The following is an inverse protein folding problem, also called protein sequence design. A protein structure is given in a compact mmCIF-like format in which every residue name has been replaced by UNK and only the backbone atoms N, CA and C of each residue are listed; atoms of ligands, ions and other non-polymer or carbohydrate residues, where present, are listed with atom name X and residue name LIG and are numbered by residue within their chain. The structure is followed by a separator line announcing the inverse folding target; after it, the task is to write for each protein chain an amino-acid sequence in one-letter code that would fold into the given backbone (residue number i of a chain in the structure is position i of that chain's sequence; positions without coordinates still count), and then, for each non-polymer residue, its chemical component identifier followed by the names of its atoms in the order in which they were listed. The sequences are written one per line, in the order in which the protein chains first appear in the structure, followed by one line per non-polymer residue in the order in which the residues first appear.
data_IF_174584680810
#
_entry.id   IF_174584680810
#
_cell.length_a   1.000
_cell.length_b   1.000
_cell.length_c   1.000
_cell.angle_alpha   90.00
_cell.angle_beta   90.00
_cell.angle_gamma   90.00
#
_symmetry.space_group_name_H-M   'P 1'
#
loop_
_entity.id
_entity.type
_entity.pdbx_description
1 polymer ?
#
# COMPACT_ATOMS: atom_id res chain seq x y z
N UNK A 1 -3.09 -0.78 17.03
CA UNK A 1 -3.10 -1.95 16.55
C UNK A 1 -4.69 -2.55 16.13
N UNK A 2 -5.26 -2.60 17.10
CA UNK A 2 -6.82 -2.95 16.86
C UNK A 2 -7.25 -2.03 15.65
N UNK A 3 -7.45 -0.93 15.80
CA UNK A 3 -7.64 0.15 14.65
C UNK A 3 -7.12 -0.37 13.03
N UNK A 4 -6.04 -0.66 12.99
CA UNK A 4 -5.78 -1.52 11.91
C UNK A 4 -6.10 -2.36 11.44
N UNK A 5 -6.13 -3.46 12.09
CA UNK A 5 -7.18 -4.35 11.70
C UNK A 5 -8.40 -4.65 11.41
N UNK A 6 -9.36 -3.43 12.23
CA UNK A 6 -10.65 -3.03 11.98
C UNK A 6 -10.65 -2.17 10.27
N UNK A 7 -9.98 -1.46 10.15
CA UNK A 7 -9.64 -0.47 8.53
C UNK A 7 -9.54 -1.51 7.43
N UNK A 8 -8.43 -2.43 8.11
CA UNK A 8 -8.21 -3.43 6.73
C UNK A 8 -9.21 -4.45 6.64
N UNK A 9 -10.08 -5.27 7.84
CA UNK A 9 -11.14 -5.90 7.51
C UNK A 9 -12.39 -5.22 6.83
N UNK A 10 -12.38 -4.03 7.40
CA UNK A 10 -13.62 -3.23 6.49
C UNK A 10 -13.39 -2.53 4.94
N UNK A 11 -12.17 -2.36 4.67
CA UNK A 11 -11.48 -2.11 2.82
C UNK A 11 -11.68 -3.33 2.27
N UNK A 12 -11.20 -4.55 2.82
CA UNK A 12 -11.71 -6.14 2.41
C UNK A 12 -13.09 -6.51 1.93
N UNK A 13 -13.92 -6.04 3.11
CA UNK A 13 -15.34 -6.70 2.81
C UNK A 13 -15.74 -5.70 2.04
N UNK A 14 -15.65 -4.43 1.83
CA UNK A 14 -16.28 -3.29 1.07
C UNK A 14 -15.66 -3.71 -0.45
N UNK A 15 -14.38 -4.02 -0.26
CA UNK A 15 -13.91 -4.32 -1.54
C UNK A 15 -14.48 -5.42 -2.23
N UNK A 16 -15.06 -6.67 -1.65
CA UNK A 16 -16.01 -7.49 -1.95
C UNK A 16 -17.16 -7.25 -1.95
N UNK A 17 -17.79 -6.64 -1.48
CA UNK A 17 -19.03 -5.94 -1.72
C UNK A 17 -19.33 -5.13 -3.13
N UNK A 18 -18.32 -4.34 -3.53
CA UNK A 18 -18.70 -3.78 -4.61
C UNK A 18 -18.48 -5.34 -5.84
N UNK A 19 -17.26 -5.77 -5.85
CA UNK A 19 -17.21 -7.20 -6.55
C UNK A 19 -18.49 -7.58 -6.68
N UNK A 20 -19.42 -7.95 -5.37
CA UNK A 20 -20.74 -8.79 -5.49
C UNK A 20 -21.66 -7.82 -6.76
N UNK A 21 -21.42 -6.51 -6.69
CA UNK A 21 -22.94 -5.43 -6.84
C UNK A 21 -22.87 -5.77 -8.56
N UNK A 22 -21.65 -5.87 -9.22
CA UNK A 22 -21.97 -5.64 -10.78
C UNK A 22 -21.19 -6.27 -11.79
N UNK A 23 -21.35 -7.89 -11.32
CA UNK A 23 -20.82 -9.03 -12.16
C UNK A 23 -21.82 -9.71 -12.87
N UNK A 24 -23.17 -9.39 -12.70
CA UNK A 24 -24.31 -10.29 -13.06
C UNK A 24 -25.22 -9.65 -13.92
N UNK A 25 -25.04 -8.13 -13.76
CA UNK A 25 -26.57 -7.53 -14.01
C UNK A 25 -26.28 -6.98 -14.99
N UNK A 26 -25.23 -6.30 -15.85
CA UNK A 26 -25.37 -5.60 -16.99
C UNK A 26 -25.77 -6.75 -18.23
N UNK A 27 -24.64 -7.32 -18.24
CA UNK A 27 -24.84 -8.25 -19.78
C UNK A 27 -26.45 -9.11 -19.97
N UNK A 28 -26.75 -9.48 -18.26
CA UNK A 28 -27.91 -10.29 -18.68
C UNK A 28 -29.04 -9.05 -18.37
N UNK A 29 -29.05 -7.60 -18.01
CA UNK A 29 -29.99 -7.15 -18.54
C UNK A 29 -29.64 -6.48 -19.90
N UNK A 30 -29.00 -5.79 -20.40
CA UNK A 30 -28.85 -5.95 -22.46
C UNK A 30 -29.15 -6.85 -22.65
N UNK A 31 -28.57 -7.96 -22.67
CA UNK A 31 -29.57 -9.30 -23.15
C UNK A 31 -30.80 -9.28 -23.01
N UNK A 32 -31.26 -9.40 -21.83
CA UNK A 32 -32.76 -9.24 -21.56
C UNK A 32 -33.57 -8.12 -21.82
N UNK A 33 -33.12 -6.93 -22.54
CA UNK A 33 -33.43 -6.02 -23.24
C UNK A 33 -33.63 -5.64 -24.95
N UNK A 34 -32.46 -6.39 -25.20
CA UNK A 34 -32.84 -6.98 -26.54
C UNK A 34 -33.13 -8.11 -26.93
N UNK A 35 -33.25 -8.90 -26.04
CA UNK A 35 -34.49 -10.09 -26.39
C UNK A 35 -35.92 -9.63 -26.23
N UNK A 36 -36.19 -8.33 -25.20
CA UNK A 36 -37.03 -8.01 -25.08
C UNK A 36 -38.02 -6.91 -26.18
N UNK A 37 -36.95 -5.97 -26.72
CA UNK A 37 -36.94 -4.84 -27.91
C UNK A 37 -37.10 -5.87 -29.19
N UNK A 38 -36.47 -7.08 -29.63
CA UNK A 38 -36.72 -8.21 -30.55
C UNK A 38 -37.81 -8.85 -30.76
N UNK A 39 -39.15 -8.65 -29.41
CA UNK A 39 -40.32 -9.41 -28.97
C UNK A 39 -41.61 -8.18 -28.78
N UNK A 40 -40.95 -7.03 -29.42
CA UNK A 40 -41.74 -5.93 -30.21
C UNK A 40 -41.62 -5.75 -31.82
N UNK A 41 -40.83 -6.02 -32.07
CA UNK A 41 -40.89 -6.09 -33.68
C UNK A 41 -41.54 -7.20 -34.57
N UNK A 42 -41.61 -8.59 -33.50
CA UNK A 42 -42.94 -9.63 -33.92
C UNK A 42 -44.38 -9.66 -33.61
N UNK A 43 -44.86 -8.49 -33.11
CA UNK A 43 -46.20 -8.00 -33.47
C UNK A 43 -46.63 -7.67 -34.67
N UNK A 44 -47.65 -8.37 -35.28
CA UNK A 44 -48.28 -8.22 -36.80
C UNK A 44 -48.41 -6.63 -37.11
N UNK A 45 -49.01 -5.75 -35.99
CA UNK A 45 -49.42 -4.66 -35.89
C UNK A 45 -48.90 -3.56 -35.41
N UNK A 46 -47.83 -4.01 -34.99
CA UNK A 46 -46.56 -2.25 -34.76
C UNK A 46 -46.11 -2.15 -35.59
N UNK A 47 -46.09 -0.36 -35.66
CA UNK A 47 -45.42 0.37 -36.83
C UNK A 47 -44.30 -0.12 -36.69
N UNK A 48 -43.54 -0.38 -37.76
CA UNK A 48 -41.94 -0.75 -37.56
C UNK A 48 -41.07 0.30 -37.98
N UNK A 49 -40.85 0.62 -36.08
CA UNK A 49 -40.01 1.93 -35.73
C UNK A 49 -38.80 1.24 -35.46
N UNK A 50 -37.75 1.24 -36.96
CA UNK A 50 -36.49 0.55 -36.65
C UNK A 50 -35.60 1.13 -35.39
N UNK A 51 -35.07 0.59 -34.60
CA UNK A 51 -34.74 1.50 -33.43
C UNK A 51 -33.40 2.42 -33.58
N UNK A 52 -33.37 3.66 -33.66
CA UNK A 52 -32.38 4.42 -34.08
C UNK A 52 -31.07 5.02 -33.28
N UNK A 53 -30.03 5.45 -33.79
CA UNK A 53 -28.85 5.35 -32.73
C UNK A 53 -29.30 6.41 -31.85
N UNK A 54 -30.02 7.61 -31.44
CA UNK A 54 -30.90 8.28 -30.35
C UNK A 54 -31.31 7.42 -29.64
N UNK A 55 -32.09 6.55 -30.00
CA UNK A 55 -32.86 6.01 -28.73
C UNK A 55 -32.05 4.65 -28.24
N UNK A 56 -31.27 4.56 -28.39
CA UNK A 56 -29.96 3.63 -28.01
C UNK A 56 -28.79 4.49 -27.18
N UNK A 57 -28.51 5.48 -27.55
CA UNK A 57 -27.59 6.60 -26.81
C UNK A 57 -28.58 7.31 -25.82
N UNK A 58 -29.62 7.54 -25.41
CA UNK A 58 -30.48 7.98 -24.37
C UNK A 58 -30.57 6.88 -23.89
N UNK A 59 -30.71 5.64 -24.02
CA UNK A 59 -30.91 4.79 -23.32
C UNK A 59 -29.80 3.79 -22.65
N UNK A 60 -28.60 3.99 -23.12
CA UNK A 60 -27.37 3.77 -22.69
C UNK A 60 -26.71 5.05 -21.18
N UNK A 61 -27.02 6.28 -21.86
CA UNK A 61 -26.83 7.35 -21.05
C UNK A 61 -27.41 7.16 -19.58
N UNK A 62 -29.23 6.67 -19.79
CA UNK A 62 -29.39 6.54 -18.76
C UNK A 62 -29.55 4.92 -17.80
N UNK A 63 -28.25 4.37 -18.45
CA UNK A 63 -28.02 3.16 -17.71
C UNK A 63 -26.46 3.71 -17.09
N UNK A 64 -26.50 4.73 -17.24
CA UNK A 64 -25.01 5.24 -16.44
C UNK A 64 -23.87 4.93 -17.46
N UNK A 65 -23.81 4.88 -18.43
CA UNK A 65 -22.73 5.19 -19.36
C UNK A 65 -22.33 6.50 -20.10
N UNK A 66 -20.84 6.81 -19.98
CA UNK A 66 -20.49 8.03 -20.39
C UNK A 66 -20.58 8.25 -21.79
N UNK A 67 -21.20 9.21 -22.02
CA UNK A 67 -21.89 9.76 -23.95
C UNK A 67 -20.44 9.72 -24.62
N UNK A 68 -19.48 9.91 -24.20
CA UNK A 68 -18.11 9.92 -24.90
C UNK A 68 -17.71 8.34 -25.65
N UNK A 69 -17.84 7.17 -24.57
CA UNK A 69 -17.39 5.91 -24.49
C UNK A 69 -18.49 5.75 -25.53
N UNK A 70 -19.66 6.00 -25.35
CA UNK A 70 -20.69 5.84 -26.28
C UNK A 70 -20.56 5.79 -28.01
N UNK A 71 -20.12 7.15 -28.16
CA UNK A 71 -19.93 7.84 -29.21
C UNK A 71 -18.60 7.11 -29.95
N UNK A 72 -17.73 6.76 -29.55
CA UNK A 72 -16.26 6.01 -29.79
C UNK A 72 -16.95 4.39 -30.25
N UNK A 73 -17.68 4.17 -29.72
CA UNK A 73 -18.36 2.84 -29.64
C UNK A 73 -18.88 2.67 -31.52
N UNK A 74 -19.92 3.17 -31.21
CA UNK A 74 -20.82 3.69 -32.22
C UNK A 74 -20.01 4.29 -33.76
N UNK A 75 -18.84 4.99 -33.72
CA UNK A 75 -17.70 5.66 -35.02
C UNK A 75 -17.36 4.45 -34.89
N UNK A 76 -16.51 3.59 -34.36
CA UNK A 76 -16.27 2.19 -34.46
C UNK A 76 -16.79 1.16 -35.59
N UNK A 77 -17.97 1.46 -35.67
CA UNK A 77 -19.33 0.15 -36.38
C UNK A 77 -19.60 1.55 -37.80
N UNK A 78 -19.13 2.53 -38.05
CA UNK A 78 -19.66 3.20 -39.11
C UNK A 78 -21.14 3.33 -39.13
N UNK A 79 -21.65 3.61 -38.26
CA UNK A 79 -23.19 3.99 -37.79
C UNK A 79 -23.28 5.29 -38.29
N UNK A 80 -23.98 6.17 -38.77
CA UNK A 80 -24.41 7.16 -38.75
C UNK A 80 -25.61 7.53 -38.62
N UNK A 81 -26.32 8.77 -37.33
CA UNK A 81 -27.31 8.54 -37.15
C UNK A 81 -28.51 8.44 -37.38
N UNK A 82 -28.84 7.83 -38.53
CA UNK A 82 -30.41 7.35 -38.95
C UNK A 82 -30.31 6.17 -39.42
N UNK A 83 -29.33 4.66 -39.66
CA UNK A 83 -29.25 3.60 -40.04
C UNK A 83 -29.83 2.51 -38.98
N UNK A 84 -30.91 1.61 -39.68
CA UNK A 84 -31.22 0.78 -38.54
C UNK A 84 -30.12 -0.39 -38.58
N UNK A 85 -29.98 -0.69 -36.80
CA UNK A 85 -28.84 -1.34 -36.48
C UNK A 85 -29.39 -2.96 -36.71
N UNK A 86 -28.51 -3.93 -37.20
CA UNK A 86 -28.83 -5.04 -37.75
C UNK A 86 -28.43 -5.50 -36.05
N UNK A 87 -29.34 -7.21 -36.54
CA UNK A 87 -28.79 -8.10 -34.74
C UNK A 87 -27.74 -8.45 -34.34
N UNK A 88 -27.29 -8.62 -35.63
CA UNK A 88 -25.14 -8.75 -35.31
C UNK A 88 -24.89 -8.15 -34.93
N UNK A 89 -25.18 -6.41 -35.10
CA UNK A 89 -24.23 -5.46 -34.60
C UNK A 89 -24.34 -5.54 -33.33
N UNK A 90 -25.51 -5.25 -32.53
CA UNK A 90 -25.97 -5.27 -31.36
C UNK A 90 -25.18 -6.43 -30.61
N UNK A 91 -25.00 -7.94 -31.31
CA UNK A 91 -24.85 -8.94 -30.54
C UNK A 91 -22.95 -8.45 -29.96
N UNK A 92 -22.28 -8.08 -30.95
CA UNK A 92 -21.24 -7.48 -31.60
C UNK A 92 -20.70 -6.68 -30.61
N UNK A 93 -21.69 -5.09 -30.27
CA UNK A 93 -21.45 -3.99 -29.80
C UNK A 93 -21.70 -4.13 -28.43
N UNK A 94 -22.01 -5.39 -28.15
CA UNK A 94 -22.61 -5.87 -26.92
C UNK A 94 -20.88 -6.76 -25.64
N UNK A 95 -20.86 -7.23 -27.06
CA UNK A 95 -19.16 -8.29 -26.37
C UNK A 95 -18.24 -7.21 -26.13
N UNK A 96 -18.21 -6.71 -27.38
CA UNK A 96 -17.04 -5.37 -27.18
C UNK A 96 -17.24 -4.07 -26.12
N UNK A 97 -18.05 -3.72 -25.99
CA UNK A 97 -18.52 -2.99 -24.44
C UNK A 97 -17.84 -3.49 -23.51
N UNK A 98 -18.33 -5.31 -23.39
CA UNK A 98 -18.22 -5.96 -22.72
C UNK A 98 -16.55 -6.00 -21.77
N UNK A 99 -16.33 -6.18 -23.35
CA UNK A 99 -14.30 -6.29 -22.86
C UNK A 99 -13.96 -4.99 -22.89
N UNK A 100 -14.64 -4.01 -23.32
CA UNK A 100 -13.73 -2.34 -22.55
C UNK A 100 -13.94 -2.28 -21.17
N UNK A 101 -15.27 -2.76 -20.80
CA UNK A 101 -15.85 -2.44 -19.12
C UNK A 101 -14.60 -4.02 -18.60
N UNK A 102 -14.21 -4.89 -18.85
CA UNK A 102 -13.35 -6.01 -17.97
C UNK A 102 -12.12 -4.94 -18.39
N UNK A 103 -11.76 -4.58 -19.56
CA UNK A 103 -10.19 -4.37 -19.44
C UNK A 103 -10.30 -2.68 -18.23
N UNK A 104 -11.39 -1.93 -18.47
CA UNK A 104 -10.81 -1.12 -17.50
C UNK A 104 -11.20 -1.38 -16.19
N UNK A 105 -12.26 -2.16 -15.69
CA UNK A 105 -11.89 -2.07 -14.48
C UNK A 105 -10.54 -3.35 -13.89
N UNK A 106 -10.41 -3.61 -14.82
CA UNK A 106 -8.49 -4.80 -14.60
C UNK A 106 -7.47 -3.25 -14.17
N UNK A 107 -7.57 -2.56 -15.15
CA UNK A 107 -6.65 -0.98 -15.54
C UNK A 107 -7.24 -0.50 -13.90
N UNK A 108 -8.35 -0.47 -13.09
CA UNK A 108 -8.72 0.61 -12.20
C UNK A 108 -8.45 -0.55 -10.79
N UNK A 109 -8.66 -2.01 -11.04
CA UNK A 109 -7.94 -2.78 -9.79
C UNK A 109 -7.01 -2.88 -9.34
N UNK A 110 -5.78 -2.50 -10.76
CA UNK A 110 -4.42 -2.82 -11.08
C UNK A 110 -3.88 -1.45 -10.21
N UNK A 111 -4.38 -0.64 -10.49
CA UNK A 111 -4.02 1.11 -9.72
C UNK A 111 -4.38 0.98 -7.98
N UNK A 112 -5.60 0.63 -7.67
CA UNK A 112 -5.54 -0.04 -6.16
C UNK A 112 -4.42 -0.80 -5.68
N UNK A 113 -4.03 -1.58 -6.10
CA UNK A 113 -3.05 -2.77 -5.66
C UNK A 113 -2.39 -1.95 -5.72
N UNK A 114 -1.58 -1.09 -6.88
CA UNK A 114 -0.27 -0.62 -6.69
C UNK A 114 -0.37 0.89 -5.61
N UNK A 115 -1.70 1.33 -4.90
CA UNK A 115 -1.30 2.30 -4.09
C UNK A 115 -1.44 1.56 -2.59
N UNK A 116 -1.59 0.11 -2.58
CA UNK A 116 -2.31 -0.39 -1.35
C UNK A 116 -0.49 -0.45 -1.59
N UNK A 117 -0.02 -1.12 -2.40
CA UNK A 117 1.47 -1.79 -1.86
C UNK A 117 2.60 -0.47 -1.68
N UNK A 118 1.99 0.75 -2.07
CA UNK A 118 3.08 2.01 -1.90
C UNK A 118 2.40 2.13 -0.42
N UNK A 119 1.75 2.21 -0.15
CA UNK A 119 1.19 2.32 1.28
C UNK A 119 2.15 1.69 2.43
N UNK A 120 2.10 0.38 1.56
CA UNK A 120 3.26 -0.88 2.70
C UNK A 120 4.94 -0.78 2.70
N UNK A 121 5.10 0.29 1.30
CA UNK A 121 6.02 0.76 1.23
C UNK A 121 6.42 1.77 2.20
N UNK A 122 5.74 2.79 2.18
CA UNK A 122 6.04 3.85 3.03
C UNK A 122 5.77 3.24 4.75
N UNK A 123 5.54 2.12 4.88
CA UNK A 123 5.58 1.75 6.36
C UNK A 123 6.72 0.84 6.73
N UNK A 124 6.83 0.31 5.37
CA UNK A 124 8.32 -0.41 5.91
C UNK A 124 9.40 0.63 6.00
N UNK A 125 9.56 1.69 5.09
CA UNK A 125 10.33 3.04 5.08
C UNK A 125 10.95 3.52 6.31
N UNK A 126 9.58 4.00 7.35
CA UNK A 126 9.51 4.75 8.62
C UNK A 126 9.87 3.46 9.27
N UNK A 127 9.85 2.41 9.54
CA UNK A 127 10.37 0.77 10.00
C UNK A 127 11.55 0.95 10.07
N UNK A 128 12.36 1.32 8.83
CA UNK A 128 13.63 1.52 8.44
C UNK A 128 14.56 2.27 9.36
N UNK A 129 13.81 3.51 9.08
CA UNK A 129 14.45 4.94 10.06
C UNK A 129 14.29 4.78 11.21
N UNK A 130 13.65 4.14 11.63
CA UNK A 130 13.05 3.82 13.20
C UNK A 130 14.27 2.62 13.81
N UNK A 131 14.80 1.71 13.11
CA UNK A 131 15.64 0.34 13.33
C UNK A 131 17.38 1.22 13.33
N UNK A 132 17.45 2.33 12.27
CA UNK A 132 18.60 3.09 12.07
C UNK A 132 18.71 3.69 13.25
N UNK A 133 17.70 4.09 13.66
CA UNK A 133 17.83 5.54 15.18
C UNK A 133 17.93 4.81 16.02
N UNK A 134 17.93 3.34 16.66
CA UNK A 134 17.99 2.70 17.54
C UNK A 134 19.26 2.30 17.45
N UNK A 135 20.08 1.75 16.34
CA UNK A 135 21.24 1.21 16.26
C UNK A 135 22.07 2.53 16.67
N UNK A 136 22.00 3.58 16.32
CA UNK A 136 22.71 4.74 16.45
C UNK A 136 22.97 5.51 17.92
N UNK A 137 21.80 5.20 18.76
CA UNK A 137 21.91 4.76 20.37
C UNK A 137 22.00 3.74 20.90
N UNK A 138 22.68 2.95 20.33
CA UNK A 138 23.39 1.80 20.67
C UNK A 138 24.54 2.19 20.51
N UNK A 139 25.33 2.15 19.44
CA UNK A 139 25.97 2.68 18.97
C UNK A 139 26.93 3.77 19.79
N UNK A 140 26.21 4.69 20.42
CA UNK A 140 26.18 6.29 20.80
C UNK A 140 26.42 6.09 22.34
N UNK A 141 26.19 4.39 23.04
CA UNK A 141 25.78 3.94 24.36
C UNK A 141 27.19 3.15 24.45
N UNK A 142 27.99 2.51 23.36
CA UNK A 142 28.80 1.70 23.63
C UNK A 142 30.03 2.31 23.66
N UNK A 143 30.01 3.36 22.85
CA UNK A 143 31.20 4.46 22.63
C UNK A 143 31.10 4.91 24.04
N UNK A 144 29.80 5.69 24.52
CA UNK A 144 30.27 6.00 25.84
C UNK A 144 30.47 4.86 27.01
N UNK A 145 30.54 3.67 26.88
CA UNK A 145 30.73 2.46 27.97
C UNK A 145 32.13 2.31 27.76
N UNK A 146 32.75 2.30 26.65
CA UNK A 146 34.11 2.21 26.22
C UNK A 146 35.28 3.28 27.27
N UNK A 147 34.53 4.45 26.67
CA UNK A 147 35.55 5.57 27.12
C UNK A 147 35.34 5.90 28.58
N UNK A 148 33.91 5.39 29.63
CA UNK A 148 34.20 5.19 31.07
C UNK A 148 34.84 3.85 31.44
N UNK A 149 34.52 2.87 30.64
CA UNK A 149 35.42 1.65 31.03
C UNK A 149 37.22 1.67 31.25
N UNK A 150 37.61 2.76 30.13
CA UNK A 150 39.20 3.13 30.63
C UNK A 150 39.44 4.01 31.57
N UNK A 151 37.88 5.14 31.70
CA UNK A 151 38.84 5.87 33.00
C UNK A 151 38.58 4.98 34.05
N UNK A 152 37.78 4.55 34.37
CA UNK A 152 37.77 3.42 35.41
C UNK A 152 38.87 2.75 35.72
N UNK A 153 39.13 2.22 34.91
CA UNK A 153 41.12 1.37 34.66
C UNK A 153 41.93 2.54 34.84
N UNK A 154 41.79 3.79 34.29
CA UNK A 154 43.06 5.30 34.45
C UNK A 154 43.00 4.92 36.41
N UNK A 155 41.39 5.14 36.71
CA UNK A 155 41.38 5.77 38.60
C UNK A 155 42.28 5.03 39.18
N UNK A 156 41.52 3.29 38.75
CA UNK A 156 42.28 2.11 39.07
C UNK A 156 43.99 2.15 39.15
N UNK A 157 44.33 2.46 38.07
CA UNK A 157 46.08 2.82 38.42
C UNK A 157 46.84 3.75 38.93
N UNK A 158 45.81 5.14 39.09
CA UNK A 158 46.38 6.20 39.78
C UNK A 158 46.35 5.56 41.10
N UNK A 159 45.10 5.33 41.95
CA UNK A 159 45.16 4.71 42.95
C UNK A 159 46.27 3.82 43.44
N UNK A 160 46.48 3.03 42.71
CA UNK A 160 47.54 1.39 42.66
C UNK A 160 48.60 2.29 42.73
N UNK A 161 49.17 2.97 41.87
CA UNK A 161 50.68 4.23 42.29
C UNK A 161 50.66 4.79 43.70
N UNK A 162 49.49 5.67 43.92
CA UNK A 162 49.90 6.46 44.96
C UNK A 162 49.70 5.35 46.29
N UNK A 163 48.95 4.23 46.37
CA UNK A 163 49.10 3.73 47.16
C UNK A 163 50.58 2.74 47.76
N UNK A 164 51.38 2.46 46.35
CA UNK A 164 52.72 2.21 46.45
C UNK A 164 53.48 3.21 47.05
N UNK A 165 53.31 4.32 46.37
CA UNK A 165 54.21 5.61 47.01
C UNK A 165 54.12 5.48 48.33
N UNK A 166 52.69 5.55 48.88
CA UNK A 166 52.63 5.51 50.68
C UNK A 166 52.96 4.89 51.31
N UNK A 167 53.47 3.77 50.91
CA UNK A 167 53.78 2.70 51.54
C UNK A 167 55.41 2.60 51.47
N UNK A 168 55.77 2.80 50.24
CA UNK A 168 57.70 3.53 50.00
C UNK A 168 57.75 4.11 51.24
N UNK A 169 57.04 5.52 51.03
CA UNK A 169 57.07 6.55 52.24
C UNK A 169 56.90 6.24 54.05
N UNK A 170 56.19 5.29 53.72
CA UNK A 170 55.55 4.63 55.12
C UNK A 170 57.15 3.64 55.50
N UNK A 171 58.22 2.89 54.44
CA UNK A 171 58.90 1.83 55.05
C UNK A 171 60.35 2.44 55.12
N UNK A 172 60.16 3.66 54.56
CA UNK A 172 61.70 4.56 54.39
C UNK A 172 61.30 5.12 56.10
N UNK A 173 60.04 5.63 56.38
CA UNK A 173 60.18 5.92 57.87
C UNK A 173 59.91 5.22 59.14
N UNK A 174 59.96 3.70 58.53
CA UNK A 174 60.13 2.81 59.87
C UNK A 174 61.96 2.46 59.53
N UNK A 175 62.33 2.28 58.66
CA UNK A 175 63.69 2.19 58.81
C UNK A 175 64.62 2.81 59.57
N UNK A 176 64.95 3.93 59.61
CA UNK A 176 65.71 4.82 60.08
C UNK A 176 65.81 4.43 61.81
N UNK A 177 64.81 4.24 62.32
CA UNK A 177 64.07 3.65 64.26
C UNK A 177 65.07 2.62 64.19
N UNK A 178 65.11 1.49 63.13
CA UNK A 178 65.67 0.35 63.69
C UNK A 178 66.70 0.84 63.39
N UNK A 179 67.82 1.29 62.62
CA UNK A 179 69.07 1.14 62.60
C UNK A 179 69.72 1.99 63.64
N UNK A 180 69.16 2.54 64.36
CA UNK A 180 69.96 3.67 65.33
C UNK A 180 69.43 2.59 66.99
N UNK A 181 69.16 1.81 67.11
CA UNK A 181 68.77 0.85 67.65
C UNK A 181 70.05 -0.33 68.22
N UNK A 182 70.56 0.18 66.85
CA UNK A 182 72.03 -1.64 66.46
C UNK A 182 72.99 -0.77 66.81
N UNK A 183 72.93 0.23 66.64
CA UNK A 183 74.39 0.81 67.05
C UNK A 183 74.64 1.31 68.32
N UNK A 184 74.18 0.70 69.23
CA UNK A 184 74.06 0.99 70.83
C UNK A 184 74.28 -0.29 71.70
N UNK A 185 74.81 -1.16 71.45
CA UNK A 185 74.95 -2.24 71.80
C UNK A 185 76.57 -3.37 71.59
#
# INVERSE_FOLDING_TARGET
MFLAIINDSYVEVKAELARKKDGTGVLDWVMSKVRRMMKRGKKPDAPTNDITYEDYKVELIRAGYDEKDINEAFTKYNIESSEAVSDKMMEDLGVEMTAIMDRNKNYTENHKDYIVMNRRVDQIESSIISVVDQIDAVLEKLNKFERDKVRVKEQENRLAIESIFANELRQRQVQPASAEKVAKE
#
